data_IF_087945702820
#
_entry.id   IF_087945702820
#
_cell.length_a   1.000
_cell.length_b   1.000
_cell.length_c   1.000
_cell.angle_alpha   90.00
_cell.angle_beta   90.00
_cell.angle_gamma   90.00
#
_symmetry.space_group_name_H-M   'P 1'
#
loop_
_entity.id
_entity.type
_entity.pdbx_description
1 polymer ?
#
# COMPACT_ATOMS: atom_id res chain seq x y z
N UNK A 1 5.27 25.30 63.38
CA UNK A 1 5.44 25.76 61.63
C UNK A 1 5.96 24.86 60.98
N UNK A 2 5.30 24.55 59.94
CA UNK A 2 5.96 23.32 59.19
C UNK A 2 5.97 24.38 57.66
N UNK A 3 7.69 24.54 57.71
CA UNK A 3 8.18 24.56 56.21
C UNK A 3 7.40 23.53 55.33
N UNK A 4 7.21 24.08 54.41
CA UNK A 4 7.37 23.22 52.59
C UNK A 4 8.56 23.45 51.81
N UNK A 5 9.43 22.30 51.70
CA UNK A 5 10.40 22.84 50.95
C UNK A 5 9.92 23.08 48.78
N UNK A 6 10.64 24.49 48.97
CA UNK A 6 10.36 25.42 47.97
C UNK A 6 10.46 24.53 46.16
N UNK A 7 11.20 23.08 47.05
CA UNK A 7 11.64 22.66 45.45
C UNK A 7 11.07 21.69 44.51
N UNK A 8 9.90 22.04 44.26
CA UNK A 8 9.01 21.56 43.14
C UNK A 8 9.52 21.63 41.83
N UNK A 9 10.80 21.58 41.61
CA UNK A 9 11.06 21.72 39.73
C UNK A 9 9.31 21.84 39.34
N UNK A 10 9.51 23.23 38.57
CA UNK A 10 8.32 23.26 37.75
C UNK A 10 9.27 22.56 36.23
N UNK A 11 9.01 21.36 35.89
CA UNK A 11 9.61 20.74 34.93
C UNK A 11 8.53 20.90 34.26
N UNK A 12 8.73 21.99 33.81
CA UNK A 12 7.78 22.90 32.48
C UNK A 12 7.64 21.22 31.71
N UNK A 13 6.55 20.42 31.50
CA UNK A 13 6.19 19.41 30.34
C UNK A 13 6.65 20.29 29.45
N UNK A 14 7.59 19.87 28.62
CA UNK A 14 8.19 20.14 26.69
C UNK A 14 6.48 19.47 26.44
N UNK A 15 5.88 20.37 26.40
CA UNK A 15 4.70 20.14 25.63
C UNK A 15 4.78 20.00 24.02
N UNK A 16 5.18 18.76 23.66
CA UNK A 16 5.12 18.16 22.38
C UNK A 16 3.94 19.30 21.30
N UNK A 17 4.33 20.49 20.93
CA UNK A 17 3.65 21.13 20.11
C UNK A 17 3.69 20.57 18.89
N UNK A 18 2.15 20.05 18.29
CA UNK A 18 2.09 19.78 17.30
C UNK A 18 2.70 20.02 15.98
N UNK A 19 3.34 20.14 15.06
CA UNK A 19 4.36 20.64 14.18
C UNK A 19 2.61 21.44 13.45
N UNK A 20 3.25 22.89 13.18
CA UNK A 20 1.92 23.35 12.57
C UNK A 20 1.19 23.13 11.41
N UNK A 21 2.28 22.28 10.41
CA UNK A 21 2.09 21.45 9.00
C UNK A 21 1.47 20.58 9.31
N UNK A 22 1.29 19.33 10.28
CA UNK A 22 0.12 18.31 11.01
C UNK A 22 -1.16 19.53 11.22
N UNK A 23 -1.24 20.07 11.81
CA UNK A 23 -2.41 20.83 12.36
C UNK A 23 -3.81 21.56 11.26
N UNK A 24 -2.11 22.26 10.17
CA UNK A 24 -2.81 22.54 8.83
C UNK A 24 -3.96 21.32 8.09
N UNK A 25 -2.86 20.61 7.69
CA UNK A 25 -3.24 19.08 7.33
C UNK A 25 -4.77 18.44 7.86
N UNK A 26 -4.81 18.37 9.07
CA UNK A 26 -5.66 17.53 9.81
C UNK A 26 -6.73 18.98 9.58
N UNK A 27 -6.56 20.01 9.36
CA UNK A 27 -7.60 21.23 9.27
C UNK A 27 -8.35 21.05 7.64
N UNK A 28 -7.37 21.03 7.00
CA UNK A 28 -7.43 20.74 5.60
C UNK A 28 -8.38 19.69 5.15
N UNK A 29 -8.00 18.00 5.86
CA UNK A 29 -9.13 17.04 5.42
C UNK A 29 -10.28 17.08 5.81
N UNK A 30 -10.64 18.01 7.30
CA UNK A 30 -11.98 17.96 7.58
C UNK A 30 -12.89 18.95 6.59
N UNK A 31 -11.88 19.96 5.89
CA UNK A 31 -12.82 20.83 5.26
C UNK A 31 -13.15 20.31 3.86
N UNK A 32 -12.42 19.11 3.60
CA UNK A 32 -12.47 18.25 1.98
C UNK A 32 -13.29 17.23 2.46
N UNK A 33 -13.40 16.31 3.04
CA UNK A 33 -13.67 15.29 3.18
C UNK A 33 -14.31 14.58 4.62
N UNK A 34 -14.64 16.24 5.36
CA UNK A 34 -15.44 15.90 6.89
C UNK A 34 -14.34 14.65 7.86
N UNK A 35 -13.59 14.49 7.00
CA UNK A 35 -13.10 13.55 8.53
C UNK A 35 -11.88 13.96 8.79
N UNK A 36 -11.18 13.32 9.95
CA UNK A 36 -10.28 13.22 10.14
C UNK A 36 -8.50 12.82 9.79
N UNK A 37 -9.24 11.67 9.20
CA UNK A 37 -8.60 10.29 8.71
C UNK A 37 -8.15 10.96 6.97
N UNK A 38 -6.61 11.18 6.86
CA UNK A 38 -6.29 11.01 5.34
C UNK A 38 -7.39 9.93 4.39
N UNK A 39 -7.31 10.24 3.33
CA UNK A 39 -7.78 9.00 2.38
C UNK A 39 -7.01 8.66 1.89
N UNK A 40 -6.65 6.86 2.11
CA UNK A 40 -5.67 6.00 2.20
C UNK A 40 -5.07 6.09 0.16
N UNK A 41 -4.37 6.84 0.14
CA UNK A 41 -3.48 6.76 -1.56
C UNK A 41 -3.36 5.79 -1.64
N UNK A 42 -3.84 5.35 -2.85
CA UNK A 42 -3.51 3.51 -3.40
C UNK A 42 -2.37 3.73 -3.84
N UNK A 43 -1.30 3.11 -3.53
CA UNK A 43 0.06 3.05 -3.73
C UNK A 43 0.48 2.36 -5.02
N UNK A 44 -1.00 1.32 -5.00
CA UNK A 44 -0.64 0.16 -6.16
C UNK A 44 -1.69 0.58 -7.43
N UNK A 45 -2.06 1.45 -7.46
CA UNK A 45 -2.81 1.56 -8.86
C UNK A 45 -2.08 1.65 -9.95
N UNK A 46 -1.75 0.84 -11.25
CA UNK A 46 -0.81 0.91 -12.11
C UNK A 46 -0.97 1.97 -13.03
N UNK A 47 0.38 2.53 -13.33
CA UNK A 47 0.12 3.85 -14.45
C UNK A 47 -0.91 3.49 -14.92
N UNK A 48 -1.74 3.88 -16.01
CA UNK A 48 -2.40 4.25 -17.10
C UNK A 48 -1.90 3.71 -18.55
N UNK A 49 -0.57 3.64 -18.78
CA UNK A 49 0.44 3.14 -19.78
C UNK A 49 -0.05 1.91 -20.63
N UNK A 50 0.24 0.96 -19.87
CA UNK A 50 -0.12 -0.36 -20.60
C UNK A 50 -1.30 -1.26 -19.95
N UNK A 51 -2.34 -1.34 -20.34
CA UNK A 51 -3.33 -2.31 -20.13
C UNK A 51 -2.75 -3.78 -20.48
N UNK A 52 -2.02 -3.83 -19.28
CA UNK A 52 -1.57 -5.39 -19.71
C UNK A 52 -2.48 -6.46 -19.88
N UNK A 53 -2.66 -7.11 -20.74
CA UNK A 53 -3.43 -8.16 -21.05
C UNK A 53 -3.66 -9.40 -19.93
N UNK A 54 -4.03 -8.90 -18.79
CA UNK A 54 -4.30 -9.90 -17.90
C UNK A 54 -5.12 -11.22 -18.05
N UNK A 55 -6.20 -10.45 -18.17
CA UNK A 55 -7.37 -11.53 -18.98
C UNK A 55 -6.64 -12.60 -20.13
N UNK A 56 -5.87 -12.51 -21.08
CA UNK A 56 -4.85 -13.20 -21.83
C UNK A 56 -4.41 -14.65 -20.88
N UNK A 57 -2.93 -13.79 -19.56
CA UNK A 57 -2.77 -14.80 -19.10
C UNK A 57 -3.30 -16.22 -18.38
N UNK A 58 -4.81 -14.97 -17.54
CA UNK A 58 -5.17 -16.12 -16.77
C UNK A 58 -6.09 -16.54 -17.78
N UNK A 59 -6.31 -16.68 -19.02
CA UNK A 59 -7.19 -17.65 -19.91
C UNK A 59 -6.41 -18.87 -20.39
N UNK A 60 -5.15 -18.79 -20.79
CA UNK A 60 -3.82 -19.56 -20.92
C UNK A 60 -3.84 -20.49 -19.98
N UNK A 61 -3.59 -19.98 -18.54
CA UNK A 61 -3.66 -20.21 -16.91
C UNK A 61 -4.67 -21.23 -16.63
N UNK A 62 -5.90 -21.11 -17.23
CA UNK A 62 -7.14 -21.34 -17.05
C UNK A 62 -6.98 -23.04 -17.41
N UNK A 63 -7.09 -22.56 -19.20
CA UNK A 63 -7.09 -23.85 -20.00
C UNK A 63 -6.00 -24.89 -19.25
N UNK A 64 -4.65 -24.90 -18.89
CA UNK A 64 -3.62 -25.23 -18.25
C UNK A 64 -2.70 -25.01 -17.53
N UNK A 65 -3.79 -25.14 -16.18
CA UNK A 65 -2.69 -24.61 -14.65
C UNK A 65 -1.47 -25.30 -14.58
N UNK A 66 -0.49 -26.11 -15.30
CA UNK A 66 0.85 -26.38 -15.30
C UNK A 66 1.85 -25.59 -16.16
N UNK A 67 1.45 -24.82 -17.23
CA UNK A 67 1.77 -24.00 -17.84
C UNK A 67 3.13 -23.37 -17.69
N UNK A 68 4.14 -23.40 -18.25
CA UNK A 68 5.30 -22.84 -17.55
C UNK A 68 5.46 -21.13 -18.17
N UNK A 69 5.78 -20.44 -17.60
CA UNK A 69 5.76 -18.91 -17.23
C UNK A 69 6.72 -18.54 -18.46
N UNK A 70 7.20 -19.01 -19.09
CA UNK A 70 8.15 -19.02 -20.20
C UNK A 70 7.15 -19.51 -21.15
N UNK A 71 6.55 -20.14 -21.52
CA UNK A 71 5.11 -20.43 -22.70
C UNK A 71 4.26 -19.32 -22.31
N UNK A 72 4.14 -18.27 -21.09
CA UNK A 72 2.92 -17.55 -21.23
C UNK A 72 3.48 -16.04 -21.46
N UNK A 73 5.12 -16.22 -21.70
CA UNK A 73 5.67 -14.81 -21.93
C UNK A 73 6.07 -15.09 -23.81
N UNK A 74 6.02 -16.35 -24.43
CA UNK A 74 6.40 -16.42 -25.44
C UNK A 74 4.83 -16.01 -26.42
N UNK A 75 3.64 -16.40 -25.67
CA UNK A 75 2.11 -16.24 -25.79
C UNK A 75 2.49 -15.43 -26.03
N UNK A 76 2.07 -14.24 -24.96
CA UNK A 76 1.15 -12.99 -24.87
C UNK A 76 2.11 -11.61 -24.80
N UNK A 77 3.51 -11.97 -25.06
CA UNK A 77 4.83 -11.05 -25.09
C UNK A 77 4.58 -9.79 -23.47
N UNK A 78 4.23 -10.65 -22.89
CA UNK A 78 4.31 -9.72 -21.03
C UNK A 78 5.66 -10.28 -20.14
N UNK A 79 5.93 -9.15 -19.71
CA UNK A 79 6.98 -9.24 -18.72
C UNK A 79 7.41 -10.60 -17.78
N UNK A 80 8.36 -11.65 -17.82
CA UNK A 80 8.10 -12.16 -16.99
C UNK A 80 8.11 -11.61 -15.61
N UNK A 81 8.37 -10.89 -14.64
CA UNK A 81 7.86 -10.24 -13.71
C UNK A 81 6.29 -9.62 -13.60
N UNK A 82 5.54 -9.58 -14.18
CA UNK A 82 4.54 -8.92 -14.84
C UNK A 82 3.73 -10.23 -14.78
N UNK A 83 3.52 -11.16 -15.39
CA UNK A 83 3.51 -12.74 -15.78
C UNK A 83 3.19 -13.19 -14.14
N UNK A 84 4.86 -13.42 -13.45
CA UNK A 84 4.56 -13.66 -11.94
C UNK A 84 3.81 -12.86 -10.46
N UNK A 85 4.00 -11.79 -10.93
CA UNK A 85 2.35 -11.02 -10.18
C UNK A 85 1.53 -11.13 -10.32
N UNK A 86 0.77 -11.03 -11.72
CA UNK A 86 -0.21 -11.39 -11.75
C UNK A 86 -0.59 -12.89 -11.62
N UNK A 87 -0.23 -13.60 -11.95
CA UNK A 87 -0.11 -15.60 -10.93
C UNK A 87 -0.50 -15.46 -9.67
N UNK A 88 0.44 -14.47 -8.83
CA UNK A 88 0.31 -14.31 -7.31
C UNK A 88 -0.68 -13.77 -6.64
N UNK A 89 -1.32 -12.57 -7.81
CA UNK A 89 -2.22 -11.66 -7.11
C UNK A 89 -3.58 -12.50 -7.17
N UNK A 90 -3.46 -13.47 -8.62
CA UNK A 90 -4.53 -14.63 -8.55
C UNK A 90 -4.62 -15.87 -8.21
N UNK A 91 -3.71 -16.27 -6.81
CA UNK A 91 -3.45 -17.25 -6.29
C UNK A 91 -2.65 -18.11 -6.78
N UNK A 92 -1.87 -18.15 -8.16
CA UNK A 92 -1.58 -19.15 -8.81
C UNK A 92 -0.39 -18.72 -8.18
N UNK A 93 0.28 -20.17 -7.58
CA UNK A 93 1.68 -20.47 -7.26
C UNK A 93 2.45 -21.27 -8.49
N UNK A 94 4.11 -20.66 -8.66
CA UNK A 94 4.76 -21.48 -9.30
C UNK A 94 5.26 -22.60 -9.42
N UNK A 95 5.01 -23.34 -7.89
CA UNK A 95 5.12 -24.71 -7.76
C UNK A 95 4.35 -24.49 -6.39
N UNK A 96 2.91 -25.15 -6.03
CA UNK A 96 2.41 -25.97 -5.41
C UNK A 96 1.24 -27.03 -6.50
N UNK A 97 1.67 -27.59 -6.93
CA UNK A 97 0.78 -28.82 -7.47
C UNK A 97 1.18 -30.04 -6.24
N UNK A 98 0.02 -30.32 -5.17
CA UNK A 98 -0.49 -30.98 -3.84
C UNK A 98 0.01 -29.98 -3.11
#
# INVERSE_FOLDING_TARGET
MCEWPEDSMSKGSHRRVSDRKISKNVIDNIRTYGSFTKPKRNKNEPVRGKAINVNEVLATVNGNPHVSTVTIIGATNIFAASVRRILKENGYHDYKMV
#
